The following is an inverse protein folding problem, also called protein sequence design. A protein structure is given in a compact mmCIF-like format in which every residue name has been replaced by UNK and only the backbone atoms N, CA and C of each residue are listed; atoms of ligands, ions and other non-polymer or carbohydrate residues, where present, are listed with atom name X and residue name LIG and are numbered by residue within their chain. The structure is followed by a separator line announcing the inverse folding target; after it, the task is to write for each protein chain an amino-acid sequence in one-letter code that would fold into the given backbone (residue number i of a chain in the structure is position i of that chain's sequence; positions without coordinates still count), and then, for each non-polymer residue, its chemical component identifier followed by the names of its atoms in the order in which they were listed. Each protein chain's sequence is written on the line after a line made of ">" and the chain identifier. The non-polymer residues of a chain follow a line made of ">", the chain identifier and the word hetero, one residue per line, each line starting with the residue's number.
data_IF_749860524108
#
_entry.id   IF_749860524108
#
_cell.length_a   1.000
_cell.length_b   1.000
_cell.length_c   1.000
_cell.angle_alpha   90.00
_cell.angle_beta   90.00
_cell.angle_gamma   90.00
#
_symmetry.space_group_name_H-M   'P 1'
#
loop_
_entity.id
_entity.type
_entity.pdbx_description
1 polymer ?
#
# COMPACT_ATOMS: atom_id res chain seq x y z
N UNK A 1 0.62 -33.89 22.20
CA UNK A 1 0.20 -32.05 21.31
C UNK A 1 -1.21 -32.59 21.61
N UNK A 2 -2.07 -31.19 22.73
CA UNK A 2 -3.52 -31.55 23.17
C UNK A 2 -4.45 -31.83 22.11
N UNK A 3 -5.10 -32.68 22.42
CA UNK A 3 -6.39 -32.93 21.33
C UNK A 3 -7.61 -31.92 21.56
N UNK A 4 -7.00 -30.27 20.54
CA UNK A 4 -8.32 -29.55 21.27
C UNK A 4 -9.72 -29.84 20.47
N UNK A 5 -9.76 -31.08 19.81
CA UNK A 5 -11.03 -31.94 19.15
C UNK A 5 -11.32 -32.72 19.95
N UNK A 6 -11.92 -32.69 21.22
CA UNK A 6 -12.61 -33.84 21.57
C UNK A 6 -14.03 -34.08 21.45
N UNK A 7 -14.46 -35.40 21.32
CA UNK A 7 -15.62 -35.70 21.09
C UNK A 7 -17.08 -34.75 21.61
N UNK A 8 -16.40 -34.59 22.40
CA UNK A 8 -17.71 -33.71 23.82
C UNK A 8 -17.75 -32.12 22.87
N UNK A 9 -16.48 -31.54 22.32
CA UNK A 9 -16.40 -30.08 21.98
C UNK A 9 -17.07 -30.11 20.71
N UNK A 10 -17.00 -31.30 19.90
CA UNK A 10 -17.42 -31.10 18.43
C UNK A 10 -19.08 -31.74 18.67
N UNK A 11 -19.88 -32.58 20.08
CA UNK A 11 -20.91 -32.26 19.98
C UNK A 11 -21.69 -30.92 20.92
N UNK A 12 -21.27 -30.38 21.62
CA UNK A 12 -21.16 -29.10 22.07
C UNK A 12 -21.71 -27.79 20.81
N UNK A 13 -20.45 -27.84 20.14
CA UNK A 13 -20.67 -27.01 18.68
C UNK A 13 -21.71 -27.54 17.96
N UNK A 14 -21.95 -28.87 17.74
CA UNK A 14 -23.30 -29.10 16.96
C UNK A 14 -24.36 -29.64 18.34
N UNK A 15 -24.79 -29.23 19.06
CA UNK A 15 -25.99 -29.15 19.92
C UNK A 15 -26.96 -28.49 19.07
N UNK A 16 -28.23 -29.29 19.62
CA UNK A 16 -29.37 -28.44 18.91
C UNK A 16 -29.56 -26.87 18.90
N UNK A 17 -29.37 -26.17 20.06
CA UNK A 17 -30.06 -25.00 20.62
C UNK A 17 -28.59 -24.25 19.67
N UNK A 18 -27.09 -24.42 19.73
CA UNK A 18 -26.51 -23.88 18.68
C UNK A 18 -26.45 -24.05 17.22
N UNK A 19 -27.10 -24.78 16.88
CA UNK A 19 -27.64 -25.09 15.98
C UNK A 19 -28.63 -23.97 15.39
N UNK A 20 -29.68 -23.99 15.87
CA UNK A 20 -31.03 -23.46 15.58
C UNK A 20 -30.57 -21.67 16.34
N UNK A 21 -29.60 -21.43 16.87
CA UNK A 21 -29.00 -20.06 17.45
C UNK A 21 -27.96 -19.49 15.60
N UNK A 22 -27.65 -20.58 15.16
CA UNK A 22 -26.45 -20.21 13.99
C UNK A 22 -27.81 -19.92 12.73
N UNK A 23 -28.49 -20.94 12.32
CA UNK A 23 -29.57 -20.68 11.79
C UNK A 23 -30.33 -19.45 11.47
N UNK A 24 -30.55 -19.31 12.95
CA UNK A 24 -31.92 -18.16 13.19
C UNK A 24 -30.68 -16.52 12.82
N UNK A 25 -29.36 -16.77 13.21
CA UNK A 25 -28.75 -15.43 13.09
C UNK A 25 -28.24 -15.57 11.31
N UNK A 26 -27.88 -16.31 11.12
CA UNK A 26 -27.51 -16.44 9.68
C UNK A 26 -28.68 -16.54 8.18
N UNK A 27 -30.11 -16.51 8.54
CA UNK A 27 -31.14 -16.18 7.80
C UNK A 27 -30.95 -14.93 7.23
N UNK A 28 -30.27 -13.86 7.32
CA UNK A 28 -30.30 -12.25 7.13
C UNK A 28 -28.87 -12.46 6.33
N UNK A 29 -27.75 -13.22 6.35
CA UNK A 29 -26.33 -13.20 5.79
C UNK A 29 -26.10 -13.12 4.32
N UNK A 30 -27.03 -12.20 3.65
CA UNK A 30 -26.66 -11.97 2.25
C UNK A 30 -25.54 -11.25 1.97
N UNK A 31 -24.93 -10.08 3.01
CA UNK A 31 -23.55 -9.06 3.07
C UNK A 31 -22.61 -10.37 2.54
N UNK A 32 -22.09 -9.11 1.61
CA UNK A 32 -20.92 -9.63 1.04
C UNK A 32 -20.32 -10.72 1.41
N UNK A 33 -19.21 -12.04 0.16
CA UNK A 33 -18.47 -13.15 0.62
C UNK A 33 -17.37 -12.51 1.20
N UNK A 34 -17.03 -12.79 3.00
CA UNK A 34 -15.72 -13.01 2.84
C UNK A 34 -14.66 -13.78 2.40
N UNK A 35 -13.66 -13.33 2.08
CA UNK A 35 -12.57 -14.46 1.27
C UNK A 35 -11.07 -13.68 1.46
N UNK A 36 -10.23 -15.01 1.86
CA UNK A 36 -8.90 -14.21 2.68
C UNK A 36 -8.18 -13.47 1.63
N UNK A 37 -8.37 -13.02 0.03
CA UNK A 37 -7.63 -11.93 -0.72
C UNK A 37 -9.08 -10.36 -0.22
N UNK A 38 -10.10 -10.80 0.38
CA UNK A 38 -11.14 -9.45 0.62
C UNK A 38 -11.56 -9.78 2.08
N UNK A 39 -11.08 -9.72 3.09
CA UNK A 39 -11.66 -10.18 4.40
C UNK A 39 -12.41 -9.16 5.21
N UNK A 40 -13.54 -9.12 4.58
CA UNK A 40 -14.81 -7.80 4.78
C UNK A 40 -14.63 -7.89 6.14
N UNK A 41 -15.00 -9.22 7.08
CA UNK A 41 -15.37 -9.59 8.13
C UNK A 41 -14.38 -8.79 9.01
N UNK A 42 -13.45 -8.34 9.07
CA UNK A 42 -12.69 -7.46 9.51
C UNK A 42 -13.47 -6.00 9.83
N UNK A 43 -13.57 -5.75 8.50
CA UNK A 43 -14.48 -4.25 8.45
C UNK A 43 -15.97 -4.23 9.07
N UNK A 44 -16.82 -5.08 9.07
CA UNK A 44 -17.76 -5.49 9.40
C UNK A 44 -17.64 -5.38 11.33
N UNK A 45 -16.26 -6.18 11.90
CA UNK A 45 -16.13 -6.03 13.47
C UNK A 45 -16.13 -5.08 13.92
N UNK A 46 -15.35 -4.04 13.29
CA UNK A 46 -14.66 -2.57 13.22
C UNK A 46 -16.02 -1.93 13.09
N UNK A 47 -16.89 -1.90 12.43
CA UNK A 47 -18.04 -1.35 12.37
C UNK A 47 -19.19 -1.50 13.61
N UNK A 48 -19.22 -2.69 13.86
CA UNK A 48 -19.61 -3.54 15.05
C UNK A 48 -19.34 -3.17 16.48
N UNK A 49 -18.04 -2.98 16.60
CA UNK A 49 -17.46 -2.77 17.88
C UNK A 49 -17.39 -1.18 17.68
N UNK A 50 -17.53 0.02 16.81
CA UNK A 50 -17.73 0.98 17.40
C UNK A 50 -18.97 1.59 17.81
N UNK A 51 -19.91 1.21 16.55
CA UNK A 51 -21.17 0.71 17.27
C UNK A 51 -21.38 0.82 18.51
N UNK A 52 -20.80 -0.32 18.94
CA UNK A 52 -21.11 -0.56 20.37
C UNK A 52 -20.78 0.48 21.67
N UNK A 53 -19.27 0.80 21.10
CA UNK A 53 -18.38 1.56 22.39
C UNK A 53 -18.08 3.57 22.09
N UNK A 54 -18.20 3.84 20.61
CA UNK A 54 -18.52 5.03 20.07
C UNK A 54 -19.63 5.56 19.23
N UNK A 55 -20.55 5.75 19.32
CA UNK A 55 -21.23 5.92 18.00
C UNK A 55 -21.25 7.55 17.41
N UNK A 56 -20.50 8.09 17.93
CA UNK A 56 -19.83 9.34 17.12
C UNK A 56 -18.83 9.32 16.02
N UNK A 57 -18.33 8.37 15.35
CA UNK A 57 -17.25 7.67 14.35
C UNK A 57 -18.43 6.82 13.57
N UNK A 58 -19.91 6.47 14.31
CA UNK A 58 -20.80 5.10 13.34
C UNK A 58 -21.11 5.88 11.85
N UNK A 59 -21.57 7.14 11.83
CA UNK A 59 -21.76 8.02 10.62
C UNK A 59 -20.53 7.56 9.12
N UNK A 60 -20.16 8.07 9.59
CA UNK A 60 -18.42 7.80 8.96
C UNK A 60 -18.24 6.03 8.60
N UNK A 61 -17.58 5.22 9.28
CA UNK A 61 -17.46 4.21 9.26
C UNK A 61 -18.83 3.56 7.74
N UNK A 62 -20.46 3.72 8.31
CA UNK A 62 -21.32 3.54 7.94
C UNK A 62 -21.13 3.87 6.22
N UNK A 63 -21.22 4.68 5.60
CA UNK A 63 -20.49 6.05 4.83
C UNK A 63 -19.35 5.44 3.82
N UNK A 64 -18.34 4.74 4.15
CA UNK A 64 -16.99 4.11 4.01
C UNK A 64 -17.45 2.17 3.44
N UNK A 65 -18.31 1.97 4.70
CA UNK A 65 -18.82 0.92 3.94
C UNK A 65 -19.68 0.61 3.10
N UNK A 66 -20.30 1.62 2.41
CA UNK A 66 -21.25 1.73 1.42
C UNK A 66 -20.80 1.99 0.65
N UNK A 67 -19.51 2.11 0.44
CA UNK A 67 -18.35 2.47 -0.77
C UNK A 67 -18.00 1.68 -1.62
N UNK A 68 -18.93 1.72 -3.02
CA UNK A 68 -18.23 1.18 -4.22
C UNK A 68 -17.03 1.02 -4.85
N UNK A 69 -16.53 -0.04 -5.49
CA UNK A 69 -14.60 0.27 -5.80
C UNK A 69 -14.65 1.78 -6.67
N UNK A 70 -16.14 2.39 -7.77
CA UNK A 70 -15.87 2.94 -8.56
C UNK A 70 -16.21 4.45 -7.96
N UNK A 71 -16.72 4.45 -6.90
CA UNK A 71 -16.56 5.61 -5.91
C UNK A 71 -15.30 5.80 -5.06
N UNK A 72 -14.97 4.99 -4.36
CA UNK A 72 -13.21 5.31 -4.32
C UNK A 72 -12.69 5.62 -5.10
N UNK A 73 -12.47 5.51 -6.88
CA UNK A 73 -11.81 5.78 -7.39
C UNK A 73 -11.75 7.04 -8.22
N UNK A 74 -13.86 7.54 -8.08
CA UNK A 74 -13.98 8.74 -8.34
C UNK A 74 -13.54 9.82 -7.23
N UNK A 75 -13.25 9.17 -5.77
CA UNK A 75 -12.64 9.82 -5.22
C UNK A 75 -11.25 10.57 -4.92
N UNK A 76 -10.54 9.60 -5.45
CA UNK A 76 -9.09 9.45 -5.66
C UNK A 76 -8.89 10.15 -6.74
N UNK A 77 -9.54 10.59 -7.71
CA UNK A 77 -9.55 10.89 -8.99
C UNK A 77 -10.12 12.44 -9.03
N UNK A 78 -10.94 13.04 -8.06
CA UNK A 78 -10.96 14.46 -7.30
C UNK A 78 -10.12 14.75 -6.77
N UNK A 79 -9.55 14.37 -5.95
CA UNK A 79 -8.24 14.36 -4.74
C UNK A 79 -7.03 14.96 -6.16
N UNK A 80 -6.83 13.71 -7.22
CA UNK A 80 -5.68 14.20 -8.16
C UNK A 80 -6.29 15.70 -8.93
N UNK A 81 -7.13 15.62 -9.33
CA UNK A 81 -7.39 17.03 -10.15
C UNK A 81 -7.55 18.18 -8.73
N UNK A 82 -7.81 17.78 -7.75
CA UNK A 82 -7.34 19.24 -6.92
C UNK A 82 -5.56 19.56 -6.07
N UNK A 83 -4.80 18.06 -6.49
CA UNK A 83 -3.46 18.17 -6.15
C UNK A 83 -2.92 18.80 -7.22
N UNK A 84 -3.76 18.59 -8.60
CA UNK A 84 -2.79 18.95 -10.10
C UNK A 84 -3.28 20.52 -10.52
N UNK A 85 -4.04 20.67 -9.92
CA UNK A 85 -4.69 22.60 -9.90
C UNK A 85 -3.83 23.20 -8.81
N UNK A 86 -3.37 22.42 -8.15
CA UNK A 86 -2.48 23.10 -7.26
C UNK A 86 -1.10 23.24 -7.21
N UNK A 87 -0.44 21.90 -8.15
CA UNK A 87 0.63 21.95 -8.71
C UNK A 87 0.75 22.82 -9.56
N UNK A 88 -0.23 22.78 -10.53
CA UNK A 88 -0.18 23.67 -11.92
C UNK A 88 -0.03 24.95 -11.70
N UNK A 89 -0.91 25.68 -10.26
CA UNK A 89 -0.84 27.07 -10.12
C UNK A 89 0.37 27.56 -9.30
N UNK A 90 0.74 26.48 -8.50
CA UNK A 90 2.15 26.70 -8.05
C UNK A 90 3.64 26.99 -9.20
N UNK A 91 3.73 26.13 -10.06
CA UNK A 91 4.21 25.45 -10.82
C UNK A 91 6.06 25.23 -10.50
N UNK A 92 5.72 24.67 -9.39
CA UNK A 92 7.37 24.13 -8.42
C UNK A 92 7.46 22.97 -8.65
N UNK A 93 8.77 22.74 -9.48
CA UNK A 93 9.35 21.13 -8.95
C UNK A 93 9.18 21.08 -7.99
N UNK A 94 9.45 21.52 -6.87
CA UNK A 94 9.40 21.13 -5.36
C UNK A 94 8.26 20.37 -5.03
N UNK A 95 7.17 20.72 -5.81
CA UNK A 95 5.68 20.10 -4.80
C UNK A 95 5.75 18.73 -6.01
N UNK A 96 6.30 18.48 -7.38
CA UNK A 96 5.93 17.07 -7.68
C UNK A 96 7.24 16.50 -6.76
N UNK A 97 8.02 16.46 -6.67
CA UNK A 97 9.15 15.84 -6.13
C UNK A 97 8.57 15.62 -4.49
N UNK A 98 7.95 16.14 -4.54
CA UNK A 98 7.30 16.35 -2.44
C UNK A 98 5.97 15.44 -2.76
N UNK A 99 5.77 15.46 -3.69
CA UNK A 99 4.39 14.38 -4.08
C UNK A 99 4.43 13.49 -4.52
N UNK A 100 6.01 13.29 -5.42
CA UNK A 100 6.57 11.85 -5.60
C UNK A 100 6.96 10.80 -4.38
N UNK A 101 7.51 11.81 -3.16
CA UNK A 101 7.80 10.86 -2.16
C UNK A 101 7.22 10.38 -1.01
N UNK A 102 6.08 11.70 -1.30
CA UNK A 102 4.58 11.42 -0.43
C UNK A 102 4.17 9.97 -0.75
N UNK A 103 3.72 10.09 -2.30
CA UNK A 103 3.05 8.54 -3.16
C UNK A 103 3.99 7.28 -2.59
N UNK A 104 5.83 7.20 -2.73
CA UNK A 104 5.94 6.55 -2.49
C UNK A 104 6.63 5.40 -0.89
N UNK A 105 6.07 6.06 -0.33
CA UNK A 105 6.46 5.67 1.33
C UNK A 105 5.10 5.46 1.26
N UNK A 106 3.66 6.02 0.60
CA UNK A 106 2.33 5.40 0.40
C UNK A 106 2.66 3.72 -0.36
N UNK A 107 3.17 3.90 -1.78
CA UNK A 107 3.23 2.88 -2.17
C UNK A 107 4.19 1.67 -1.64
N UNK A 108 5.31 2.25 -0.75
CA UNK A 108 5.92 1.29 0.28
C UNK A 108 5.05 0.48 1.69
N UNK A 109 4.51 1.08 1.70
CA UNK A 109 3.42 0.77 2.99
C UNK A 109 2.08 -0.55 1.85
N UNK A 110 1.69 0.51 0.77
CA UNK A 110 0.76 -0.78 0.23
C UNK A 110 1.37 -2.18 0.15
N UNK A 111 2.73 -2.60 -0.99
CA UNK A 111 3.96 -3.24 -0.99
C UNK A 111 3.95 -4.39 -0.05
N UNK A 112 4.71 -3.75 1.13
CA UNK A 112 4.83 -4.69 2.41
C UNK A 112 3.98 -4.76 3.02
N UNK A 113 2.60 -4.38 3.55
CA UNK A 113 1.88 -5.05 3.86
C UNK A 113 0.91 -5.80 3.15
N UNK A 114 0.60 -5.40 1.65
CA UNK A 114 0.04 -6.69 1.12
C UNK A 114 0.89 -7.84 0.87
N UNK A 115 1.75 -7.72 0.51
CA UNK A 115 2.82 -8.91 0.75
C UNK A 115 3.22 -9.68 2.05
N UNK A 116 2.87 -8.75 3.36
CA UNK A 116 2.72 -9.56 4.27
C UNK A 116 1.28 -10.26 4.56
N UNK A 117 0.47 -9.28 3.83
CA UNK A 117 -1.10 -10.41 4.40
C UNK A 117 -0.93 -11.63 2.83
N UNK A 118 -0.55 -11.67 1.49
CA UNK A 118 -0.72 -12.32 0.48
C UNK A 118 0.46 -13.76 1.75
N UNK A 119 1.80 -13.34 2.12
CA UNK A 119 2.42 -14.43 2.65
C UNK A 119 1.42 -15.23 4.18
N UNK A 120 0.94 -14.61 4.51
CA UNK A 120 0.10 -15.13 5.80
C UNK A 120 -1.59 -15.60 4.92
N UNK A 121 -1.81 -15.39 3.72
CA UNK A 121 -2.80 -16.10 3.35
C UNK A 121 -1.93 -17.31 3.05
N UNK A 122 -0.91 -17.55 2.46
CA UNK A 122 -0.47 -19.05 2.04
C UNK A 122 -0.18 -19.66 3.07
N UNK A 123 0.88 -19.40 3.72
CA UNK A 123 1.63 -20.03 4.70
C UNK A 123 0.27 -20.21 6.42
N UNK A 124 -0.97 -19.63 6.68
CA UNK A 124 -0.92 -19.37 7.95
C UNK A 124 -0.87 -18.78 8.97
N UNK A 125 0.80 -18.80 8.81
CA UNK A 125 1.71 -18.28 10.27
C UNK A 125 1.86 -16.91 9.70
N UNK A 126 2.07 -15.90 10.05
CA UNK A 126 2.70 -14.82 9.98
C UNK A 126 3.80 -14.35 10.94
N UNK A 127 3.72 -14.35 12.01
CA UNK A 127 4.57 -14.16 13.49
C UNK A 127 5.84 -14.13 13.31
N UNK A 128 6.26 -15.78 13.19
CA UNK A 128 7.72 -16.24 13.51
C UNK A 128 8.77 -15.44 12.33
N UNK A 129 7.83 -14.60 11.19
CA UNK A 129 8.76 -14.39 10.19
C UNK A 129 9.04 -12.91 10.13
N UNK A 130 7.89 -11.89 10.19
CA UNK A 130 7.58 -10.73 9.76
C UNK A 130 8.96 -9.74 10.65
N UNK A 131 9.64 -10.03 11.36
CA UNK A 131 10.91 -9.22 11.49
C UNK A 131 11.77 -9.51 10.23
N UNK A 132 12.10 -10.85 9.73
CA UNK A 132 12.92 -11.09 8.86
C UNK A 132 12.59 -10.65 7.20
N UNK A 133 11.06 -10.95 7.25
CA UNK A 133 10.45 -10.33 6.46
C UNK A 133 10.82 -8.78 5.84
N UNK A 134 10.43 -7.80 7.28
CA UNK A 134 10.79 -6.02 7.10
C UNK A 134 12.03 -6.07 6.90
N UNK A 135 13.01 -6.83 7.55
CA UNK A 135 13.96 -6.62 7.27
C UNK A 135 14.64 -7.04 6.29
N UNK A 136 14.05 -7.86 5.01
CA UNK A 136 14.61 -7.83 3.97
C UNK A 136 13.89 -6.40 3.47
N UNK A 137 12.59 -6.30 3.45
CA UNK A 137 12.25 -4.41 2.95
C UNK A 137 13.51 -3.85 3.17
N UNK A 138 13.03 -3.29 4.38
CA UNK A 138 14.72 -2.74 5.13
C UNK A 138 15.82 -2.43 4.37
N UNK A 139 16.32 -3.95 4.21
CA UNK A 139 17.54 -4.08 3.38
C UNK A 139 17.60 -3.54 2.29
N UNK A 140 16.94 -4.08 1.16
CA UNK A 140 16.15 -3.42 0.30
C UNK A 140 16.47 -2.06 -0.07
N UNK A 141 15.73 -1.39 0.44
CA UNK A 141 15.66 0.15 0.57
C UNK A 141 16.87 0.53 0.91
N UNK A 142 18.15 0.09 2.10
CA UNK A 142 19.28 0.10 2.11
C UNK A 142 20.03 0.39 0.95
N UNK A 143 19.75 -1.13 -0.13
CA UNK A 143 21.07 -0.98 -1.26
C UNK A 143 20.50 -0.46 -2.45
N UNK A 144 18.79 -0.04 -2.41
CA UNK A 144 18.08 1.03 -3.23
C UNK A 144 19.11 2.32 -3.44
N UNK A 145 19.17 2.70 -1.51
CA UNK A 145 19.37 3.67 -1.65
C UNK A 145 20.81 3.95 -1.80
N UNK A 146 22.14 3.39 -1.80
CA UNK A 146 23.54 3.31 -1.94
C UNK A 146 23.59 2.53 -3.33
N UNK A 147 22.70 2.11 -3.82
CA UNK A 147 22.37 1.82 -5.23
C UNK A 147 22.80 3.29 -6.02
N UNK A 148 21.79 4.29 -5.74
CA UNK A 148 21.30 5.13 -6.40
C UNK A 148 22.34 6.46 -6.31
N UNK A 149 23.09 6.31 -4.90
CA UNK A 149 23.88 7.35 -4.18
C UNK A 149 25.89 7.10 -5.39
N UNK A 150 25.69 5.95 -5.02
CA UNK A 150 26.97 5.42 -5.95
C UNK A 150 26.91 5.54 -7.33
N UNK A 151 25.88 5.07 -8.24
CA UNK A 151 25.74 5.18 -9.64
C UNK A 151 25.34 5.92 -10.21
N UNK A 152 23.85 6.21 -9.83
CA UNK A 152 23.11 6.76 -10.42
C UNK A 152 22.08 8.38 -10.32
N UNK A 153 23.35 9.16 -9.41
CA UNK A 153 23.33 10.73 -8.87
C UNK A 153 24.96 10.87 -9.66
N UNK A 154 25.19 10.56 -10.75
CA UNK A 154 26.20 10.17 -11.93
C UNK A 154 25.84 10.94 -13.02
N UNK A 155 24.21 10.74 -13.30
CA UNK A 155 23.30 10.70 -14.56
C UNK A 155 22.99 12.59 -14.22
N UNK A 156 22.96 13.12 -15.37
CA UNK A 156 22.56 14.75 -15.64
C UNK A 156 21.15 14.47 -15.39
N UNK A 157 20.19 13.57 -16.08
CA UNK A 157 18.92 13.71 -16.28
C UNK A 157 18.45 13.44 -15.31
N UNK A 158 18.19 13.66 -13.85
CA UNK A 158 17.91 12.96 -12.63
C UNK A 158 16.13 13.31 -12.61
N UNK A 159 15.30 13.99 -13.39
CA UNK A 159 14.20 13.63 -13.20
C UNK A 159 13.64 12.72 -14.36
N UNK A 160 14.34 12.39 -15.65
CA UNK A 160 13.44 11.39 -16.37
C UNK A 160 14.14 10.10 -15.81
N UNK A 161 15.21 9.69 -14.86
CA UNK A 161 15.31 8.56 -13.72
C UNK A 161 14.44 8.38 -12.80
N UNK A 162 13.88 9.70 -11.94
CA UNK A 162 12.97 9.57 -11.37
C UNK A 162 11.73 8.78 -11.53
N UNK A 163 11.25 9.63 -13.12
CA UNK A 163 10.87 8.82 -13.53
C UNK A 163 10.48 7.58 -14.11
N UNK A 164 11.33 7.02 -14.40
CA UNK A 164 12.06 5.79 -14.96
C UNK A 164 11.85 4.54 -13.67
N UNK A 165 12.45 5.19 -12.39
CA UNK A 165 11.98 4.20 -11.12
C UNK A 165 10.53 4.75 -10.75
N UNK A 166 9.63 5.19 -10.94
CA UNK A 166 8.15 5.60 -10.72
C UNK A 166 7.41 4.31 -11.50
N UNK A 167 7.80 4.14 -12.65
CA UNK A 167 7.26 3.62 -14.02
C UNK A 167 7.86 1.98 -13.29
N UNK A 168 9.05 1.49 -13.05
CA UNK A 168 9.05 0.10 -12.64
C UNK A 168 8.62 0.11 -11.17
N UNK A 169 8.26 1.12 -10.24
CA UNK A 169 7.39 0.85 -9.49
C UNK A 169 6.00 0.53 -9.49
N UNK A 170 5.86 1.16 -10.46
CA UNK A 170 4.13 0.96 -11.41
C UNK A 170 4.12 -0.78 -11.63
N UNK A 171 5.25 -0.80 -12.47
CA UNK A 171 5.21 -2.32 -13.25
C UNK A 171 5.22 -3.26 -12.19
N UNK A 172 6.17 -3.19 -10.88
CA UNK A 172 6.35 -4.22 -9.89
C UNK A 172 4.96 -4.12 -8.98
N UNK A 173 4.11 -2.77 -8.85
CA UNK A 173 3.09 -3.12 -7.82
C UNK A 173 1.78 -3.70 -8.75
N UNK A 174 1.87 -3.57 -10.33
CA UNK A 174 0.90 -4.55 -11.22
C UNK A 174 0.84 -5.77 -11.05
N UNK A 175 2.33 -6.42 -11.27
CA UNK A 175 3.16 -7.71 -11.28
C UNK A 175 2.39 -8.28 -10.13
N UNK A 176 3.06 -7.74 -9.10
CA UNK A 176 2.18 -8.13 -7.33
C UNK A 176 0.34 -8.58 -7.68
N UNK A 177 -0.26 -7.63 -7.69
CA UNK A 177 -1.46 -7.21 -8.46
C UNK A 177 -2.23 -8.89 -9.20
N UNK A 178 -1.84 -8.98 -10.47
CA UNK A 178 -1.42 -10.27 -10.85
C UNK A 178 -1.07 -11.33 -10.41
N UNK A 179 -0.16 -11.44 -9.42
CA UNK A 179 0.30 -12.60 -8.78
C UNK A 179 -0.91 -13.12 -7.52
N UNK A 180 -1.88 -11.76 -6.79
CA UNK A 180 -2.66 -12.21 -6.15
C UNK A 180 -3.68 -12.80 -6.35
N UNK A 181 -4.23 -12.95 -7.65
CA UNK A 181 -5.27 -13.53 -8.27
C UNK A 181 -4.65 -15.60 -8.67
N UNK A 182 -3.48 -15.73 -8.41
CA UNK A 182 -2.90 -17.04 -9.65
C UNK A 182 -2.16 -18.02 -8.58
N UNK A 183 -2.16 -17.93 -7.01
CA UNK A 183 -1.43 -18.29 -5.81
C UNK A 183 -2.10 -19.91 -5.79
N UNK A 184 -2.13 -20.91 -6.80
CA UNK A 184 -2.17 -22.22 -6.75
C UNK A 184 -0.70 -22.84 -7.08
N UNK A 185 0.15 -22.48 -5.93
CA UNK A 185 1.98 -23.28 -6.01
C UNK A 185 1.75 -23.61 -4.92
N UNK A 186 3.46 -24.56 -5.32
CA UNK A 186 3.70 -25.15 -3.70
C UNK A 186 4.44 -24.41 -3.14
N UNK A 187 4.13 -24.57 -1.93
CA UNK A 187 4.83 -23.70 -0.54
C UNK A 187 6.27 -23.72 -1.18
N UNK A 188 7.03 -24.02 -1.14
CA UNK A 188 8.31 -23.46 -1.71
C UNK A 188 8.51 -22.99 -2.53
N UNK A 189 7.83 -23.14 -3.84
CA UNK A 189 7.90 -21.90 -4.67
C UNK A 189 7.57 -20.68 -4.12
N UNK A 190 6.39 -20.61 -2.52
CA UNK A 190 6.00 -19.34 -2.95
C UNK A 190 7.17 -18.71 -1.76
N UNK A 191 7.97 -18.97 -1.41
CA UNK A 191 9.12 -18.57 -0.55
C UNK A 191 10.42 -17.52 -1.23
N UNK A 192 10.96 -18.54 -2.35
CA UNK A 192 11.50 -18.44 -3.31
C UNK A 192 10.84 -16.93 -4.28
N UNK A 193 9.30 -16.97 -4.06
CA UNK A 193 8.52 -15.27 -4.62
C UNK A 193 8.77 -14.22 -3.23
N UNK A 194 8.05 -14.75 -2.13
CA UNK A 194 8.15 -13.87 -0.95
C UNK A 194 9.09 -13.38 -1.07
N UNK A 195 10.48 -13.75 -0.51
CA UNK A 195 11.81 -13.09 -0.26
C UNK A 195 12.42 -11.89 -1.18
N UNK A 196 12.79 -12.29 -2.06
CA UNK A 196 12.93 -11.30 -3.65
C UNK A 196 12.01 -10.25 -3.22
N UNK A 197 11.11 -10.63 -3.25
CA UNK A 197 9.63 -9.36 -3.09
C UNK A 197 10.26 -8.77 -2.48
N UNK A 198 9.93 -8.71 -0.85
CA UNK A 198 10.44 -7.95 -0.36
C UNK A 198 11.45 -6.95 -0.51
N UNK A 199 12.38 -7.91 -0.66
CA UNK A 199 14.11 -6.74 -1.27
C UNK A 199 13.75 -6.09 -2.24
N UNK A 200 13.00 -6.47 -3.63
CA UNK A 200 13.08 -5.43 -4.63
C UNK A 200 12.19 -4.23 -4.28
N UNK A 201 10.81 -5.00 -3.57
CA UNK A 201 10.39 -3.60 -3.21
C UNK A 201 10.27 -2.77 -2.37
N UNK A 202 11.20 -3.05 -1.26
CA UNK A 202 12.02 -1.44 -0.81
C UNK A 202 13.33 -1.29 -1.36
N UNK A 203 14.24 -2.11 -2.61
CA UNK A 203 15.17 -1.44 -3.65
C UNK A 203 14.48 -0.24 -3.99
N UNK A 204 12.94 -0.89 -4.53
CA UNK A 204 12.66 0.31 -5.57
C UNK A 204 12.52 1.78 -4.55
N UNK A 205 11.93 1.89 -3.70
CA UNK A 205 11.28 2.56 -2.88
C UNK A 205 12.69 3.79 -2.45
N UNK A 206 13.73 2.88 -2.25
CA UNK A 206 14.71 3.31 -1.63
C UNK A 206 15.70 3.80 -2.97
N UNK A 207 15.33 3.58 -3.61
CA UNK A 207 15.95 4.63 -5.09
C UNK A 207 15.50 5.62 -5.23
N UNK A 208 14.00 5.91 -5.06
CA UNK A 208 13.52 7.13 -4.90
C UNK A 208 14.62 8.45 -3.83
N UNK A 209 14.83 8.30 -2.93
CA UNK A 209 15.32 9.23 -1.62
C UNK A 209 16.05 10.14 -2.32
N UNK A 210 17.57 9.63 -2.23
CA UNK A 210 18.70 10.37 -2.80
C UNK A 210 18.67 11.01 -4.46
N UNK A 211 17.83 10.80 -4.85
CA UNK A 211 17.73 11.20 -6.09
C UNK A 211 16.75 12.39 -6.13
N UNK A 212 15.58 12.81 -5.24
CA UNK A 212 14.33 13.23 -4.78
C UNK A 212 15.68 14.67 -3.82
N UNK A 213 16.41 13.90 -3.07
CA UNK A 213 17.38 15.12 -2.47
C UNK A 213 18.02 15.51 -3.09
N UNK A 214 19.17 14.60 -4.58
CA UNK A 214 19.61 15.74 -5.42
C UNK A 214 19.18 17.18 -6.02
N UNK A 215 17.56 16.42 -6.36
CA UNK A 215 17.08 17.44 -7.33
C UNK A 215 16.41 18.77 -6.36
N UNK A 216 16.39 18.59 -5.14
CA UNK A 216 16.25 19.71 -4.07
C UNK A 216 17.53 19.83 -3.85
N UNK A 217 18.34 20.34 -3.59
CA UNK A 217 19.90 20.53 -3.41
C UNK A 217 19.94 21.43 -4.75
N UNK A 218 19.96 21.06 -5.68
CA UNK A 218 19.58 21.92 -6.91
C UNK A 218 19.37 22.89 -7.23
N UNK A 219 18.15 23.63 -6.25
CA UNK A 219 17.57 24.73 -6.25
C UNK A 219 17.81 25.54 -4.68
N UNK A 220 18.89 25.48 -4.23
CA UNK A 220 19.54 25.91 -3.01
C UNK A 220 19.45 25.88 -1.89
N UNK A 221 18.53 24.50 -1.73
CA UNK A 221 18.44 24.24 0.06
C UNK A 221 19.56 23.94 0.70
N UNK A 222 19.22 23.94 2.07
CA UNK A 222 20.40 23.29 2.91
C UNK A 222 20.18 21.42 3.10
N UNK A 223 21.20 20.55 3.19
CA UNK A 223 20.93 19.18 3.17
C UNK A 223 20.31 18.90 4.05
N UNK A 224 20.41 19.72 5.30
CA UNK A 224 20.00 19.27 6.33
C UNK A 224 18.04 19.53 6.60
N UNK A 225 17.89 20.55 6.19
CA UNK A 225 16.17 20.91 5.76
C UNK A 225 15.74 20.04 4.26
N UNK A 226 16.70 19.47 3.40
CA UNK A 226 16.15 19.21 2.13
C UNK A 226 15.83 17.53 3.06
N UNK A 227 16.51 16.96 3.66
CA UNK A 227 16.38 15.51 4.22
C UNK A 227 15.71 15.49 5.38
N UNK A 228 15.00 16.57 6.33
CA UNK A 228 13.99 16.24 7.01
C UNK A 228 12.75 16.93 6.44
N UNK A 229 12.99 17.59 5.14
CA UNK A 229 10.79 18.11 4.50
C UNK A 229 11.05 16.31 3.76
N UNK A 230 11.61 15.79 2.95
CA UNK A 230 11.45 14.82 1.99
C UNK A 230 11.26 13.57 3.17
N UNK A 231 11.76 13.65 4.33
CA UNK A 231 11.51 12.60 5.18
C UNK A 231 9.98 12.83 5.64
N UNK A 232 9.65 13.64 6.52
CA UNK A 232 8.55 14.40 6.54
C UNK A 232 7.54 13.85 5.60
N UNK A 233 7.48 14.19 4.45
CA UNK A 233 6.77 13.61 3.04
C UNK A 233 6.57 11.60 3.06
N UNK A 234 7.39 11.13 3.04
CA UNK A 234 7.99 9.93 3.15
C UNK A 234 6.98 9.13 4.58
N UNK A 235 6.85 10.00 5.44
CA UNK A 235 6.92 9.64 6.63
C UNK A 235 5.17 10.08 6.66
N UNK A 236 4.19 10.73 6.22
CA UNK A 236 3.10 11.16 6.07
C UNK A 236 2.57 10.06 5.16
N UNK A 237 3.29 9.92 3.92
CA UNK A 237 2.68 9.10 3.00
C UNK A 237 2.46 7.79 3.54
N UNK A 238 3.52 7.28 3.92
CA UNK A 238 3.31 5.51 4.80
C UNK A 238 2.57 5.60 6.14
N UNK A 239 2.48 6.86 6.70
CA UNK A 239 1.23 6.62 7.90
C UNK A 239 0.32 6.26 7.30
N UNK A 240 -0.36 7.53 6.32
CA UNK A 240 -1.33 7.36 5.48
C UNK A 240 -1.70 5.88 4.73
N UNK A 241 -0.58 5.38 3.69
CA UNK A 241 -1.10 4.28 3.19
C UNK A 241 -1.21 3.23 4.28
N UNK A 242 -0.63 2.91 5.14
CA UNK A 242 -0.86 2.02 6.53
C UNK A 242 -1.94 1.91 6.88
N UNK A 243 -2.26 2.58 7.23
CA UNK A 243 -4.14 3.18 7.94
C UNK A 243 -4.92 2.78 6.69
N UNK A 244 -4.79 3.63 5.60
CA UNK A 244 -6.14 3.37 4.48
C UNK A 244 -6.00 1.53 4.13
N UNK A 245 -4.69 1.11 3.60
CA UNK A 245 -4.89 -0.08 3.38
C UNK A 245 -5.40 -1.10 4.18
N UNK A 246 -4.91 -1.26 5.30
CA UNK A 246 -4.82 -2.15 6.59
C UNK A 246 -6.69 -1.82 7.01
N UNK A 247 -7.21 -0.41 7.41
CA UNK A 247 -8.32 -0.35 7.93
C UNK A 247 -8.96 -0.18 6.82
N UNK A 248 -9.80 0.63 5.51
CA UNK A 248 -10.27 0.81 4.52
C UNK A 248 -9.66 0.00 3.40
N UNK A 249 -8.87 -0.02 1.83
CA UNK A 249 -8.73 -0.66 1.11
C UNK A 249 -8.61 -2.27 0.96
N UNK A 250 -8.06 -3.45 1.79
CA UNK A 250 -7.69 -4.64 1.61
C UNK A 250 -9.23 -5.10 2.05
N UNK A 251 -9.56 -4.44 3.51
CA UNK A 251 -11.25 -5.09 3.93
C UNK A 251 -12.35 -5.10 2.78
N UNK A 252 -12.49 -3.48 2.43
CA UNK A 252 -13.39 -3.30 1.86
C UNK A 252 -13.14 -3.62 0.09
N UNK A 253 -12.20 -3.30 -0.79
CA UNK A 253 -11.93 -3.33 -2.35
C UNK A 253 -11.33 -4.54 -2.74
N UNK A 254 -10.38 -5.47 -1.46
CA UNK A 254 -9.27 -6.40 -1.44
C UNK A 254 -7.84 -6.26 -1.64
N UNK A 255 -7.22 -7.45 -1.59
CA UNK A 255 -6.09 -7.21 -2.11
C UNK A 255 -5.29 -6.29 -3.46
N UNK A 256 -5.85 -7.11 -4.32
CA UNK A 256 -5.77 -6.89 -6.35
C UNK A 256 -6.49 -5.25 -6.37
N UNK A 257 -7.49 -4.69 -5.36
CA UNK A 257 -7.83 -3.45 -6.21
C UNK A 257 -6.85 -2.84 -5.53
N UNK A 258 -6.19 -2.80 -3.86
CA UNK A 258 -5.52 -2.64 -3.48
C UNK A 258 -3.91 -1.76 -4.01
N UNK A 259 -3.47 -3.06 -5.00
CA UNK A 259 -2.53 -2.73 -5.68
C UNK A 259 -3.20 -1.53 -6.60
N UNK A 260 -3.52 -2.23 -7.11
CA UNK A 260 -4.43 -0.90 -8.71
C UNK A 260 -4.74 0.61 -7.84
N UNK A 261 -4.89 0.96 -6.51
CA UNK A 261 -5.00 2.03 -5.86
C UNK A 261 -3.70 2.23 -6.06
N UNK A 262 -2.31 1.87 -5.86
CA UNK A 262 -0.92 2.13 -5.64
C UNK A 262 -0.39 2.80 -7.08
N UNK A 263 -0.94 1.95 -7.94
CA UNK A 263 -0.61 2.22 -9.61
C UNK A 263 -1.05 3.45 -9.45
N UNK A 264 -2.71 3.51 -9.55
CA UNK A 264 -3.18 4.67 -9.98
C UNK A 264 -2.54 5.96 -8.96
N UNK A 265 -2.40 6.03 -8.03
CA UNK A 265 -1.61 6.82 -6.95
C UNK A 265 0.11 7.24 -8.09
N UNK A 266 0.59 6.11 -8.87
CA UNK A 266 1.81 6.14 -8.75
C UNK A 266 1.57 6.78 -10.24
N UNK A 267 0.95 6.58 -10.94
CA UNK A 267 0.76 6.95 -12.25
C UNK A 267 0.29 8.62 -12.21
N UNK A 268 -0.38 9.43 -11.36
CA UNK A 268 -0.57 10.61 -10.80
C UNK A 268 0.72 11.73 -10.57
N UNK A 269 1.64 10.82 -9.72
CA UNK A 269 3.02 11.43 -9.49
C UNK A 269 4.27 11.47 -11.37
N UNK A 270 3.93 10.71 -11.57
CA UNK A 270 4.42 10.32 -13.27
C UNK A 270 3.90 11.47 -14.21
N UNK A 271 2.58 11.40 -14.04
CA UNK A 271 2.08 13.01 -14.56
C UNK A 271 2.28 13.99 -14.61
N UNK A 272 2.58 14.13 -13.13
CA UNK A 272 2.89 15.35 -12.58
C UNK A 272 4.26 15.64 -13.17
N UNK A 273 5.01 14.56 -13.30
CA UNK A 273 6.57 14.84 -13.52
C UNK A 273 7.13 14.84 -14.90
N UNK A 274 6.13 14.11 -15.47
CA UNK A 274 6.03 14.41 -17.06
C UNK A 274 5.63 16.37 -17.81
N UNK A 275 4.89 16.45 -16.58
CA UNK A 275 4.37 17.84 -17.29
C UNK A 275 5.62 18.92 -17.15
N UNK A 276 6.08 18.64 -16.14
CA UNK A 276 7.85 19.84 -15.70
C UNK A 276 8.58 19.29 -16.22
N UNK A 277 8.90 18.41 -16.95
CA UNK A 277 9.65 17.38 -17.83
C UNK A 277 9.42 18.19 -19.08
N UNK A 278 8.24 18.56 -19.88
CA UNK A 278 8.06 18.75 -20.97
C UNK A 278 7.96 20.28 -21.03
N UNK A 279 8.09 21.09 -19.97
CA UNK A 279 7.43 22.49 -19.73
C UNK A 279 9.09 23.21 -19.59
N UNK A 280 10.23 22.30 -18.85
CA UNK A 280 11.25 22.46 -18.70
C UNK A 280 12.61 22.42 -19.44
N UNK A 281 12.16 22.22 -20.86
CA UNK A 281 12.72 22.55 -21.63
C UNK A 281 13.47 24.16 -21.84
N UNK A 282 13.10 25.08 -21.27
CA UNK A 282 13.20 26.17 -20.72
C UNK A 282 13.99 26.74 -19.07
N UNK A 283 14.86 25.77 -19.11
CA UNK A 283 15.94 26.18 -18.39
C UNK A 283 17.47 26.35 -18.69
N UNK A 284 17.29 27.71 -19.23
CA UNK A 284 18.98 28.66 -19.31
C UNK A 284 19.49 28.22 -17.85
#
# INVERSE_FOLDING_TARGET
>A
GSSFLSAGHIEYRLSPGLRQWFYDNSRGATARVNSDTMPVLVWQMLAFWNNKFSPSISGVLKFLGNLNVGQLIIGLFILFLILFKLSYKRRSVKFSVSYTIFTTGFLGMILSLGLLLNFQIVYGYLYHQIGLLIGLFMLGAGLGSLANSSFLLRIKDSLKLLMGIEVLGVLFALSLALSASSLQANLLVMYLFFYPAFVISGFIVGLEFPLAAKIYLQYGHKPAETSGLLYFFDLLGSSLGSVLSCVLFIPLIGLFNTYLVAVILKLTSIFMLYLYTRKGAKIL
#
